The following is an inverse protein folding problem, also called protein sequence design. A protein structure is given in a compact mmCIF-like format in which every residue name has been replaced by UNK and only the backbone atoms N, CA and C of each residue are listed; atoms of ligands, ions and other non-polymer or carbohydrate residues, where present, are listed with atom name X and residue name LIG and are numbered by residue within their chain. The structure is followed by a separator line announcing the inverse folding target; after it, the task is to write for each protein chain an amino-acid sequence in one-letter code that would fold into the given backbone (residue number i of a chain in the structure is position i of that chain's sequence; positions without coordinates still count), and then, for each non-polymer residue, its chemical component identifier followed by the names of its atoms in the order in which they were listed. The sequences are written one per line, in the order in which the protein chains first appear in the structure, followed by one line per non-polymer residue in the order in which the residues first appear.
data_IF_205629494049
#
_entry.id   IF_205629494049
#
_cell.length_a   1.000
_cell.length_b   1.000
_cell.length_c   1.000
_cell.angle_alpha   90.00
_cell.angle_beta   90.00
_cell.angle_gamma   90.00
#
_symmetry.space_group_name_H-M   'P 1'
#
loop_
_entity.id
_entity.type
_entity.pdbx_description
1 polymer ?
#
# COMPACT_ATOMS: atom_id res chain seq x y z
N UNK A 1 -14.82 1.17 -7.47
CA UNK A 1 -13.72 0.70 -6.47
C UNK A 1 -12.56 1.77 -7.75
N UNK A 2 -11.73 1.99 -6.81
CA UNK A 2 -10.34 3.04 -7.81
C UNK A 2 -9.15 1.57 -7.49
N UNK A 3 -8.73 1.68 -8.52
CA UNK A 3 -6.55 0.80 -8.18
C UNK A 3 -6.29 1.99 -7.93
N UNK A 4 -5.13 2.10 -7.16
CA UNK A 4 -4.25 2.93 -6.70
C UNK A 4 -2.64 1.61 -6.45
N UNK A 5 -1.66 2.57 -7.53
CA UNK A 5 -0.77 1.97 -7.48
C UNK A 5 -0.06 2.46 -6.56
N UNK A 6 1.04 2.16 -5.59
CA UNK A 6 1.99 2.82 -4.50
C UNK A 6 3.50 2.49 -5.12
N UNK A 7 4.62 3.57 -5.10
CA UNK A 7 5.65 3.16 -4.94
C UNK A 7 6.36 2.95 -3.37
N UNK A 8 6.94 2.14 -3.07
CA UNK A 8 7.43 1.67 -1.76
C UNK A 8 9.07 1.22 -1.36
N UNK A 9 9.54 2.09 -0.66
CA UNK A 9 11.20 1.95 -0.43
C UNK A 9 11.35 1.30 0.76
N UNK A 10 12.27 0.53 0.74
CA UNK A 10 12.99 0.07 1.85
C UNK A 10 11.96 -1.49 1.83
N UNK A 11 11.68 -1.70 1.35
CA UNK A 11 11.53 -3.13 1.09
C UNK A 11 12.07 -4.19 0.65
N UNK A 12 12.94 -4.92 1.94
CA UNK A 12 14.07 -5.99 1.72
C UNK A 12 14.00 -7.79 1.48
N UNK A 13 12.33 -7.94 2.17
CA UNK A 13 12.09 -9.83 2.17
C UNK A 13 10.50 -8.91 1.74
N UNK A 14 10.05 -10.83 1.34
CA UNK A 14 8.79 -11.21 1.45
C UNK A 14 8.14 -10.54 2.50
N UNK A 15 8.73 -10.82 3.84
CA UNK A 15 8.14 -10.66 4.80
C UNK A 15 7.42 -9.05 5.15
N UNK A 16 8.30 -7.89 4.46
CA UNK A 16 8.17 -7.31 4.55
C UNK A 16 7.31 -6.43 3.41
N UNK A 17 7.03 -7.13 2.23
CA UNK A 17 5.95 -6.76 1.52
C UNK A 17 4.44 -7.75 2.10
N UNK A 18 4.29 -8.99 2.94
CA UNK A 18 3.26 -9.65 3.75
C UNK A 18 2.70 -8.37 4.60
N UNK A 19 3.84 -7.51 5.16
CA UNK A 19 3.34 -6.67 6.58
C UNK A 19 3.19 -5.35 5.77
N UNK A 20 3.26 -4.31 4.90
CA UNK A 20 2.70 -3.53 4.23
C UNK A 20 1.17 -4.16 3.46
N UNK A 21 0.92 -5.15 2.83
CA UNK A 21 0.05 -5.99 2.67
C UNK A 21 -1.24 -6.02 3.63
N UNK A 22 -1.11 -6.65 4.89
CA UNK A 22 -1.62 -6.53 5.76
C UNK A 22 -1.96 -5.40 6.71
N UNK A 23 -1.16 -4.47 6.51
CA UNK A 23 -1.22 -2.76 6.97
C UNK A 23 -2.80 -2.24 5.91
N UNK A 24 -2.30 -2.80 4.92
CA UNK A 24 -2.76 -1.88 3.96
C UNK A 24 -4.94 -2.34 3.86
N UNK A 25 -4.57 -3.54 4.03
CA UNK A 25 -6.16 -4.59 4.16
C UNK A 25 -7.19 -4.11 5.39
N UNK A 26 -6.03 -3.52 6.36
CA UNK A 26 -6.73 -3.31 7.53
C UNK A 26 -6.85 -1.86 7.55
N UNK A 27 -6.57 -1.20 6.47
CA UNK A 27 -7.15 0.86 6.18
C UNK A 27 -8.86 0.69 5.67
N UNK A 28 -9.47 1.19 6.51
CA UNK A 28 -11.11 1.13 6.42
C UNK A 28 -11.31 2.09 4.88
N UNK A 29 -11.96 0.57 4.06
CA UNK A 29 -12.52 1.50 2.19
C UNK A 29 -11.42 0.47 1.30
N UNK A 30 -10.39 -0.07 1.94
CA UNK A 30 -9.42 -0.59 1.41
C UNK A 30 -10.22 -2.40 1.64
N UNK A 31 -10.60 -2.38 -0.17
CA UNK A 31 -11.38 -4.07 0.08
C UNK A 31 -9.71 -4.91 -0.41
N UNK A 32 -8.50 -4.61 -1.14
CA UNK A 32 -7.78 -5.73 -1.30
C UNK A 32 -6.72 -4.69 -1.34
N UNK A 33 -5.72 -5.41 -1.02
CA UNK A 33 -4.34 -4.79 -1.50
C UNK A 33 -3.42 -6.41 -1.67
N UNK A 34 -2.54 -5.49 -3.18
CA UNK A 34 -1.10 -6.78 -2.98
C UNK A 34 -0.44 -5.80 -3.58
N UNK A 35 1.11 -6.45 -2.53
CA UNK A 35 2.69 -5.69 -2.78
C UNK A 35 3.17 -6.61 -3.80
N UNK A 36 4.06 -6.29 -4.33
CA UNK A 36 5.03 -6.64 -4.96
C UNK A 36 6.54 -6.13 -4.82
N UNK A 37 7.28 -6.60 -4.48
CA UNK A 37 8.97 -7.12 -4.17
C UNK A 37 9.50 -6.92 -4.83
N UNK A 38 9.26 -7.99 -6.14
CA UNK A 38 10.04 -7.39 -7.48
C UNK A 38 10.01 -6.12 -8.35
N UNK A 39 8.91 -5.52 -8.13
CA UNK A 39 8.66 -4.25 -8.51
C UNK A 39 8.94 -3.02 -7.45
N UNK A 40 8.91 -3.38 -6.50
CA UNK A 40 9.06 -2.27 -4.84
C UNK A 40 7.62 -1.64 -4.95
N UNK A 41 6.33 -2.26 -5.70
CA UNK A 41 5.17 -1.44 -5.99
C UNK A 41 4.09 -2.16 -5.11
N UNK A 42 3.04 -1.44 -4.72
CA UNK A 42 1.80 -1.83 -4.11
C UNK A 42 0.89 -1.81 -4.91
N UNK A 43 -0.36 -2.43 -4.70
CA UNK A 43 -1.73 -2.29 -5.72
C UNK A 43 -2.58 -2.77 -4.73
N UNK A 44 -3.32 -1.38 -4.85
CA UNK A 44 -4.65 -1.81 -3.56
C UNK A 44 -6.07 -1.51 -4.55
N UNK A 45 -6.94 -2.08 -4.18
CA UNK A 45 -8.41 -1.71 -4.51
C UNK A 45 -9.03 -1.23 -3.58
N UNK A 46 -9.61 0.34 -3.26
CA UNK A 46 -10.14 0.81 -2.18
C UNK A 46 -11.40 2.04 -2.43
N UNK A 47 -12.44 1.91 -1.85
CA UNK A 47 -13.33 2.76 -2.21
C UNK A 47 -12.72 4.50 -2.16
N UNK A 48 -13.63 5.21 -3.18
CA UNK A 48 -13.37 6.61 -3.70
C UNK A 48 -13.03 7.38 -2.46
N UNK A 49 -13.82 7.22 -1.35
CA UNK A 49 -13.49 7.92 -0.12
C UNK A 49 -12.06 7.57 0.97
N UNK A 50 -11.22 6.61 0.38
CA UNK A 50 -9.87 6.19 1.18
C UNK A 50 -9.24 7.40 0.43
N UNK A 51 -8.43 7.87 1.69
CA UNK A 51 -7.46 9.14 0.87
C UNK A 51 -6.13 8.51 0.44
N UNK A 52 -5.36 9.34 0.17
CA UNK A 52 -3.75 8.97 -0.13
C UNK A 52 -3.38 9.23 1.33
N UNK A 53 -3.71 9.64 2.08
CA UNK A 53 -3.40 9.91 3.54
C UNK A 53 -3.25 8.51 4.25
N UNK A 54 -4.68 8.09 4.05
CA UNK A 54 -4.84 6.55 4.63
C UNK A 54 -3.85 5.59 4.64
N UNK A 55 -3.39 5.55 3.07
CA UNK A 55 -2.48 4.70 2.79
C UNK A 55 -1.01 4.49 2.90
N UNK A 56 -0.84 6.08 3.20
CA UNK A 56 0.29 6.70 3.66
C UNK A 56 0.56 6.36 5.11
N UNK A 57 -0.25 6.72 5.80
CA UNK A 57 0.00 6.22 7.43
C UNK A 57 -0.41 4.52 7.61
N UNK A 58 -0.73 4.02 6.53
CA UNK A 58 -0.74 2.07 6.89
C UNK A 58 0.38 1.91 5.95
N UNK A 59 1.39 2.28 5.37
CA UNK A 59 2.55 2.02 4.97
C UNK A 59 3.56 2.27 6.21
N UNK A 60 3.76 3.65 6.33
CA UNK A 60 4.39 4.25 7.73
C UNK A 60 4.47 3.54 9.01
N UNK A 61 2.69 2.75 8.81
CA UNK A 61 3.16 1.85 10.55
C UNK A 61 4.25 1.01 10.60
N UNK A 62 4.40 0.00 9.28
CA UNK A 62 5.04 -0.95 8.98
C UNK A 62 6.56 -0.97 8.57
N UNK A 63 7.13 0.74 9.03
CA UNK A 63 8.76 1.51 9.30
C UNK A 63 8.86 1.55 8.10
N UNK A 64 7.89 1.61 6.29
CA UNK A 64 8.72 2.01 5.47
C UNK A 64 8.46 3.57 5.01
N UNK A 65 8.61 3.91 3.73
CA UNK A 65 8.69 4.57 3.08
C UNK A 65 7.75 4.66 1.49
N UNK A 66 6.86 5.63 1.74
CA UNK A 66 5.85 5.35 0.45
C UNK A 66 6.07 6.43 -0.01
N UNK A 67 6.85 6.74 -1.34
CA UNK A 67 7.29 7.38 -2.49
C UNK A 67 6.66 8.49 -3.50
N UNK A 68 5.35 7.18 -3.81
CA UNK A 68 5.00 7.68 -4.79
C UNK A 68 3.44 7.08 -4.76
N UNK A 69 2.44 8.42 -4.73
CA UNK A 69 1.21 7.26 -5.08
C UNK A 69 0.45 7.87 -6.67
N UNK A 70 -0.10 6.57 -7.00
CA UNK A 70 -0.09 6.71 -8.99
C UNK A 70 -2.31 6.20 -8.33
N UNK A 71 -2.98 6.96 -9.11
CA UNK A 71 -4.24 6.39 -8.69
C UNK A 71 -5.26 6.19 -10.16
N UNK A 72 -5.47 5.31 -10.80
CA UNK A 72 -6.26 5.09 -12.29
C UNK A 72 -7.89 5.46 -11.92
#
# INVERSE_FOLDING_TARGET
MKKIKLKIEGMHCASCASNIERSLKKTLGVKSATVSLMTKKGFVEAEDSVKDEDLQKAVSRTGYKLTGIERE
#
